data_IF_849996486940
#
_entry.id   IF_849996486940
#
_cell.length_a   1.000
_cell.length_b   1.000
_cell.length_c   1.000
_cell.angle_alpha   90.00
_cell.angle_beta   90.00
_cell.angle_gamma   90.00
#
_symmetry.space_group_name_H-M   'P 1'
#
loop_
_entity.id
_entity.type
_entity.pdbx_description
1 polymer ?
#
# COMPACT_ATOMS: atom_id res chain seq x y z
N UNK A 1 -28.31 -22.27 3.14
CA UNK A 1 -27.88 -21.97 2.82
C UNK A 1 -26.55 -22.74 2.19
N UNK A 2 -26.59 -23.03 0.85
CA UNK A 2 -25.17 -24.50 0.63
C UNK A 2 -24.04 -23.99 0.94
N UNK A 3 -22.85 -24.53 1.96
CA UNK A 3 -22.16 -24.53 1.63
C UNK A 3 -21.27 -24.64 0.76
N UNK A 4 -20.71 -24.21 0.26
CA UNK A 4 -19.55 -24.15 -1.23
C UNK A 4 -18.39 -24.41 -0.71
N UNK A 5 -17.82 -25.42 -1.52
CA UNK A 5 -16.51 -26.01 -0.84
C UNK A 5 -15.52 -25.53 -2.14
N UNK A 6 -14.08 -25.05 -1.40
CA UNK A 6 -12.95 -24.78 -1.97
C UNK A 6 -11.57 -25.66 -1.32
N UNK A 7 -10.44 -25.50 -2.56
CA UNK A 7 -8.75 -26.33 -1.58
C UNK A 7 -8.75 -24.53 -1.07
N UNK A 8 -8.55 -23.21 -1.87
CA UNK A 8 -8.13 -22.45 -0.99
C UNK A 8 -9.15 -20.95 -1.30
N UNK A 9 -9.23 -20.40 -0.08
CA UNK A 9 -10.34 -19.28 0.22
C UNK A 9 -9.05 -17.93 0.43
N UNK A 10 -9.26 -17.03 -0.42
CA UNK A 10 -8.08 -15.56 0.01
C UNK A 10 -9.45 -14.68 0.34
N UNK A 11 -9.02 -13.74 1.44
CA UNK A 11 -9.97 -13.18 1.64
C UNK A 11 -9.36 -11.38 1.99
N UNK A 12 -10.61 -10.56 0.97
CA UNK A 12 -10.00 -9.31 0.31
C UNK A 12 -9.33 -9.70 -0.84
N UNK A 13 -10.51 -8.73 -2.07
CA UNK A 13 -9.83 -8.34 -3.34
C UNK A 13 -9.08 -7.27 -3.72
N UNK A 14 -8.43 -6.69 -2.51
CA UNK A 14 -7.50 -5.71 -2.71
C UNK A 14 -5.78 -6.29 -3.57
N UNK A 15 -5.48 -5.62 -3.78
CA UNK A 15 -4.10 -5.43 -4.96
C UNK A 15 -3.08 -6.87 -4.88
N UNK A 16 -3.02 -7.14 -3.10
CA UNK A 16 -2.39 -8.17 -2.65
C UNK A 16 -2.70 -9.48 -2.57
N UNK A 17 -4.04 -9.26 -2.28
CA UNK A 17 -5.19 -10.82 -2.63
C UNK A 17 -5.32 -11.00 -3.73
N UNK A 18 -5.33 -9.85 -5.15
CA UNK A 18 -6.00 -10.68 -6.23
C UNK A 18 -4.38 -11.27 -6.58
N UNK A 19 -2.88 -10.40 -6.85
CA UNK A 19 -1.54 -10.78 -7.23
C UNK A 19 -1.26 -11.99 -6.41
N UNK A 20 -1.97 -12.68 -5.22
CA UNK A 20 -1.74 -13.99 -4.76
C UNK A 20 -2.46 -14.62 -5.13
N UNK A 21 -4.21 -14.46 -5.83
CA UNK A 21 -4.89 -15.22 -6.49
C UNK A 21 -4.23 -15.81 -7.69
N UNK A 22 -3.81 -15.15 -8.81
CA UNK A 22 -2.77 -14.55 -9.83
C UNK A 22 -1.87 -16.01 -9.77
N UNK A 23 -0.90 -15.71 -8.94
CA UNK A 23 0.39 -16.70 -8.04
C UNK A 23 -0.01 -18.15 -7.71
N UNK A 24 -0.97 -18.55 -7.15
CA UNK A 24 -1.68 -19.82 -7.02
C UNK A 24 -2.61 -20.44 -8.30
N UNK A 25 -2.78 -19.42 -9.20
CA UNK A 25 -3.52 -20.02 -10.40
C UNK A 25 -2.90 -19.98 -11.37
N UNK A 26 -1.38 -19.51 -11.32
CA UNK A 26 -0.21 -19.44 -12.36
C UNK A 26 0.87 -20.95 -11.87
N UNK A 27 1.01 -21.15 -10.60
CA UNK A 27 1.71 -22.28 -9.99
C UNK A 27 0.73 -23.60 -9.53
N UNK A 28 -0.24 -23.52 -9.12
CA UNK A 28 -1.30 -24.48 -9.51
C UNK A 28 -2.64 -24.46 -9.86
N UNK A 29 -2.31 -24.32 -10.69
CA UNK A 29 -3.64 -24.18 -11.77
C UNK A 29 -5.04 -25.38 -11.75
N UNK A 30 -4.82 -26.23 -11.12
CA UNK A 30 -5.69 -27.20 -10.83
C UNK A 30 -6.51 -27.11 -9.18
N UNK A 31 -6.18 -26.12 -8.51
CA UNK A 31 -6.56 -25.96 -7.09
C UNK A 31 -7.76 -24.92 -6.94
N UNK A 32 -8.90 -25.57 -6.77
CA UNK A 32 -9.96 -24.66 -6.48
C UNK A 32 -9.92 -23.40 -5.89
N UNK A 33 -9.54 -21.89 -6.36
CA UNK A 33 -9.57 -20.87 -5.46
C UNK A 33 -11.46 -20.07 -5.85
N UNK A 34 -11.59 -19.40 -4.59
CA UNK A 34 -12.45 -18.30 -4.26
C UNK A 34 -11.22 -17.22 -3.35
N UNK A 35 -12.03 -15.92 -3.69
CA UNK A 35 -11.42 -14.55 -3.44
C UNK A 35 -12.49 -13.75 -2.68
N UNK A 36 -13.06 -13.76 -1.76
CA UNK A 36 -14.08 -13.48 -1.05
C UNK A 36 -14.05 -11.47 -0.87
N UNK A 37 -14.50 -10.72 -1.42
CA UNK A 37 -14.49 -9.34 -1.32
C UNK A 37 -15.82 -8.81 -0.45
N UNK A 38 -16.14 -8.25 0.95
CA UNK A 38 -16.73 -7.34 1.31
C UNK A 38 -17.87 -6.61 0.62
N UNK A 39 -16.84 -5.56 -0.45
CA UNK A 39 -17.04 -4.40 -1.12
C UNK A 39 -18.08 -5.10 -2.34
N UNK A 40 -18.68 -4.26 -2.80
CA UNK A 40 -19.64 -4.51 -4.12
C UNK A 40 -18.17 -4.87 -5.22
N UNK A 41 -17.24 -4.28 -5.36
CA UNK A 41 -16.09 -4.22 -6.77
C UNK A 41 -14.64 -4.67 -5.71
N UNK A 42 -13.91 -4.82 -6.54
CA UNK A 42 -12.65 -5.30 -6.17
C UNK A 42 -11.87 -3.92 -6.44
N UNK A 43 -10.77 -3.71 -5.49
CA UNK A 43 -9.97 -2.60 -5.01
C UNK A 43 -10.69 -1.27 -4.59
N UNK A 44 -11.39 -1.70 -3.51
CA UNK A 44 -12.51 -0.29 -2.76
C UNK A 44 -11.55 0.51 -2.19
N UNK A 45 -10.55 0.14 -1.40
CA UNK A 45 -9.73 0.77 -0.36
C UNK A 45 -8.51 1.17 -1.03
N UNK A 46 -7.61 0.76 -0.05
CA UNK A 46 -5.93 1.00 -0.18
C UNK A 46 -5.35 0.89 -1.33
N UNK A 47 -6.28 0.12 -2.35
CA UNK A 47 -5.58 0.00 -4.33
C UNK A 47 -6.33 1.01 -4.87
N UNK A 48 -7.44 1.54 -4.73
CA UNK A 48 -8.26 2.54 -5.30
C UNK A 48 -7.70 4.25 -4.79
N UNK A 49 -7.26 3.89 -3.26
CA UNK A 49 -7.42 5.02 -2.53
C UNK A 49 -5.44 5.65 -2.55
N UNK A 50 -4.31 5.70 -3.41
CA UNK A 50 -3.24 5.49 -3.03
C UNK A 50 -2.51 6.76 -4.07
N UNK A 51 -1.26 6.78 -4.24
CA UNK A 51 -0.82 8.02 -4.99
C UNK A 51 -0.40 7.40 -6.65
N UNK A 52 -0.83 6.24 -7.02
CA UNK A 52 -0.52 5.76 -8.22
C UNK A 52 1.15 5.46 -8.87
N UNK A 53 1.99 5.59 -7.65
CA UNK A 53 2.91 5.50 -7.88
C UNK A 53 3.94 4.45 -7.60
N UNK A 54 4.05 4.09 -9.22
CA UNK A 54 5.48 2.60 -9.46
C UNK A 54 6.91 3.50 -8.72
N UNK A 55 7.05 2.69 -6.82
CA UNK A 55 8.34 2.96 -6.67
C UNK A 55 9.44 2.68 -6.89
N UNK A 56 10.71 2.94 -6.48
CA UNK A 56 12.04 2.69 -7.35
C UNK A 56 12.57 2.11 -6.24
N UNK A 57 12.51 2.09 -4.91
CA UNK A 57 13.11 1.43 -3.80
C UNK A 57 14.27 1.84 -3.33
N UNK A 58 14.34 3.32 -3.71
CA UNK A 58 15.36 4.18 -2.96
C UNK A 58 14.91 4.90 -1.59
N UNK A 59 13.90 4.48 -0.88
CA UNK A 59 13.63 4.56 0.54
C UNK A 59 14.35 3.82 1.61
N UNK A 60 14.06 2.70 1.08
CA UNK A 60 13.63 1.33 2.22
C UNK A 60 15.07 1.08 2.37
N UNK A 61 15.45 0.16 3.60
CA UNK A 61 16.28 -0.18 4.34
C UNK A 61 17.31 -1.42 3.68
N UNK A 62 18.45 -1.18 3.18
CA UNK A 62 18.99 -2.23 2.45
C UNK A 62 19.18 -3.38 2.95
N UNK A 63 18.46 -4.50 2.29
CA UNK A 63 18.44 -5.82 2.60
C UNK A 63 16.96 -6.38 2.90
N UNK A 64 16.04 -4.97 3.41
CA UNK A 64 14.65 -5.54 3.70
C UNK A 64 14.05 -6.72 2.63
N UNK A 65 12.98 -6.57 3.16
CA UNK A 65 11.78 -7.47 1.83
C UNK A 65 11.32 -6.36 1.54
N UNK A 66 11.47 -5.16 2.08
CA UNK A 66 10.26 -3.94 1.19
C UNK A 66 11.35 -3.39 -0.02
N UNK A 67 12.93 -3.07 0.29
CA UNK A 67 13.73 -3.11 -0.72
C UNK A 67 13.68 -3.69 -1.88
N UNK A 68 14.19 -5.26 -1.30
CA UNK A 68 14.36 -6.13 -2.81
C UNK A 68 13.03 -5.96 -3.39
N UNK A 69 11.48 -6.17 -2.69
CA UNK A 69 10.86 -6.77 -3.32
C UNK A 69 9.96 -5.21 -4.02
N UNK A 70 10.60 -4.00 -3.45
CA UNK A 70 10.04 -2.97 -4.58
C UNK A 70 10.85 -2.72 -5.85
N UNK A 71 12.25 -3.10 -5.73
CA UNK A 71 12.77 -3.08 -7.31
C UNK A 71 12.73 -3.85 -8.28
N UNK A 72 12.89 -4.81 -7.77
CA UNK A 72 11.95 -6.12 -8.40
C UNK A 72 10.27 -6.18 -8.92
N UNK A 73 9.32 -5.27 -8.21
CA UNK A 73 8.14 -5.25 -8.09
C UNK A 73 7.64 -4.28 -8.95
N UNK A 74 8.65 -3.17 -9.01
CA UNK A 74 9.02 -1.90 -10.23
C UNK A 74 9.43 -2.19 -11.64
N UNK A 75 9.67 -3.13 -11.68
CA UNK A 75 10.42 -4.05 -13.08
C UNK A 75 9.30 -5.03 -13.62
N UNK A 76 8.39 -6.05 -12.59
CA UNK A 76 7.68 -6.36 -12.97
C UNK A 76 6.06 -5.83 -13.07
N UNK A 77 5.90 -4.61 -12.39
CA UNK A 77 4.48 -3.79 -12.48
C UNK A 77 4.58 -3.01 -13.83
N UNK A 78 5.61 -2.99 -14.13
CA UNK A 78 5.78 -2.41 -15.72
C UNK A 78 5.81 -3.39 -16.51
N UNK A 79 6.26 -4.44 -16.61
CA UNK A 79 6.14 -5.35 -17.82
C UNK A 79 4.84 -5.78 -17.96
N UNK A 80 3.87 -6.01 -16.53
CA UNK A 80 3.05 -6.54 -16.56
C UNK A 80 1.86 -5.37 -16.92
N UNK A 81 1.69 -4.20 -16.49
CA UNK A 81 1.44 -2.95 -17.34
C UNK A 81 1.13 -3.08 -18.78
N UNK A 82 2.66 -3.80 -19.84
CA UNK A 82 2.98 -3.53 -20.90
C UNK A 82 2.41 -4.69 -21.46
N UNK A 83 2.22 -5.93 -20.84
CA UNK A 83 1.71 -6.58 -21.76
C UNK A 83 -0.02 -7.24 -21.36
N UNK A 84 -0.36 -5.84 -20.65
CA UNK A 84 -1.60 -6.21 -20.40
C UNK A 84 -2.11 -5.04 -21.51
N UNK A 85 -1.65 -4.02 -22.02
CA UNK A 85 -2.12 -3.11 -22.39
C UNK A 85 -2.74 -1.74 -21.05
N UNK A 86 -2.03 -1.85 -19.96
CA UNK A 86 -2.45 -0.54 -19.09
C UNK A 86 -1.85 0.30 -19.43
N UNK A 87 -2.54 1.59 -19.39
CA UNK A 87 -1.54 2.86 -18.88
C UNK A 87 -0.86 3.28 -17.87
N UNK A 88 0.21 3.41 -18.33
CA UNK A 88 1.63 3.48 -17.37
C UNK A 88 2.75 4.48 -18.23
N UNK A 89 3.30 5.56 -16.90
CA UNK A 89 4.17 6.12 -17.87
C UNK A 89 5.33 6.21 -16.56
N UNK A 90 6.85 6.07 -17.35
CA UNK A 90 8.38 6.46 -16.45
C UNK A 90 8.24 7.89 -16.35
N UNK A 91 7.59 8.76 -15.27
CA UNK A 91 7.90 10.14 -15.62
C UNK A 91 8.83 10.87 -14.97
N UNK A 92 9.71 9.41 -14.03
CA UNK A 92 11.03 10.12 -13.19
C UNK A 92 10.07 10.58 -12.13
N UNK A 93 11.53 10.77 -11.33
CA UNK A 93 11.12 11.70 -9.76
C UNK A 93 12.48 12.40 -9.06
N UNK A 94 12.09 13.77 -9.02
CA UNK A 94 13.22 14.50 -8.35
C UNK A 94 12.82 14.04 -6.62
N UNK A 95 13.99 14.21 -5.70
CA UNK A 95 14.20 14.09 -4.19
C UNK A 95 15.09 15.35 -4.26
N UNK A 96 14.09 16.45 -3.48
CA UNK A 96 15.01 17.86 -3.81
C UNK A 96 15.21 17.80 -2.13
N UNK A 97 16.53 17.90 -2.03
CA UNK A 97 17.28 19.04 -0.89
C UNK A 97 16.81 20.41 -1.01
N UNK A 98 15.76 21.38 -0.13
CA UNK A 98 15.52 22.95 -0.18
C UNK A 98 16.54 23.30 1.15
N UNK A 99 17.35 22.57 1.85
CA UNK A 99 18.19 23.21 2.90
C UNK A 99 19.74 22.46 3.29
N UNK A 100 20.53 23.35 3.85
CA UNK A 100 21.64 22.24 3.81
C UNK A 100 21.98 21.56 4.80
N UNK A 101 21.02 21.63 5.82
CA UNK A 101 20.64 20.37 6.62
C UNK A 101 20.41 18.80 5.87
N UNK A 102 19.50 19.66 4.59
CA UNK A 102 19.01 18.41 3.99
C UNK A 102 19.96 17.56 2.98
N UNK A 103 20.99 18.40 2.94
CA UNK A 103 22.16 17.87 1.50
C UNK A 103 22.75 16.40 1.99
N UNK A 104 23.14 16.75 3.06
CA UNK A 104 23.65 15.13 4.08
C UNK A 104 22.90 13.82 3.64
N UNK A 105 21.51 14.22 3.80
CA UNK A 105 20.66 13.04 4.26
C UNK A 105 20.14 12.91 2.35
N UNK A 106 19.62 13.61 1.45
CA UNK A 106 19.80 13.48 0.48
C UNK A 106 21.07 12.25 -0.48
N UNK A 107 22.52 12.55 0.15
CA UNK A 107 23.24 12.06 -0.36
C UNK A 107 23.41 10.62 0.35
N UNK A 108 23.35 10.16 1.46
CA UNK A 108 22.62 9.39 2.31
C UNK A 108 21.58 8.68 1.57
N UNK A 109 20.69 9.26 0.88
CA UNK A 109 19.90 8.41 0.22
C UNK A 109 20.17 8.09 -1.37
N UNK A 110 20.60 9.00 -1.64
CA UNK A 110 21.23 8.39 -3.27
C UNK A 110 22.28 6.95 -2.80
N UNK A 111 23.19 6.87 -1.87
CA UNK A 111 23.91 5.79 -1.74
C UNK A 111 23.16 4.67 -1.32
N UNK A 112 22.26 4.68 -0.22
CA UNK A 112 21.24 3.98 -0.11
C UNK A 112 20.24 3.52 -0.99
N UNK A 113 19.84 4.34 -1.86
CA UNK A 113 19.19 3.67 -3.50
C UNK A 113 19.79 2.91 -4.45
N UNK A 114 21.45 3.30 -4.54
CA UNK A 114 22.77 2.52 -5.54
C UNK A 114 22.58 1.47 -4.67
N UNK A 115 22.87 1.30 -3.33
CA UNK A 115 22.91 -0.40 -2.50
C UNK A 115 21.48 -0.95 -2.67
N UNK A 116 20.53 -0.37 -2.92
CA UNK A 116 19.70 -1.05 -3.34
C UNK A 116 19.20 -1.51 -4.66
N UNK A 117 20.28 -1.25 -5.24
CA UNK A 117 20.07 -1.48 -7.08
C UNK A 117 19.44 -1.00 -7.50
N UNK A 118 18.89 0.30 -7.08
CA UNK A 118 17.92 1.16 -8.24
C UNK A 118 18.82 1.32 -9.25
N UNK A 119 17.45 1.69 -10.89
CA UNK A 119 18.76 2.11 -11.81
C UNK A 119 19.13 3.34 -12.26
N UNK A 120 20.14 3.87 -12.62
CA UNK A 120 19.88 5.13 -13.12
C UNK A 120 19.75 5.87 -12.49
N UNK A 121 20.19 6.01 -10.99
CA UNK A 121 20.00 7.34 -10.18
C UNK A 121 21.29 8.17 -10.23
N UNK A 122 20.78 9.31 -10.04
CA UNK A 122 22.09 10.43 -10.42
C UNK A 122 21.46 11.70 -9.78
N UNK A 123 22.56 12.29 -8.84
CA UNK A 123 22.60 13.37 -7.94
C UNK A 123 22.74 14.67 -9.44
N UNK A 124 22.07 15.68 -8.78
CA UNK A 124 21.89 16.72 -9.76
C UNK A 124 22.24 18.00 -8.85
N UNK A 125 22.78 19.15 -9.52
CA UNK A 125 22.80 20.17 -9.03
C UNK A 125 21.73 21.12 -9.76
N UNK A 126 21.44 22.41 -8.86
CA UNK A 126 19.87 23.30 -9.19
C UNK A 126 19.55 23.18 -10.97
N UNK A 127 20.86 23.86 -11.48
CA UNK A 127 20.83 24.14 -13.08
C UNK A 127 19.91 22.78 -13.41
N UNK A 128 20.69 21.82 -13.40
CA UNK A 128 20.32 20.65 -14.14
C UNK A 128 19.04 19.58 -13.76
N UNK A 129 18.72 19.90 -12.78
CA UNK A 129 17.33 19.06 -12.30
C UNK A 129 16.10 20.62 -12.64
N UNK A 130 16.53 21.27 -12.90
CA UNK A 130 15.56 22.65 -13.50
C UNK A 130 15.69 22.16 -14.88
N UNK A 131 16.39 21.69 -15.43
CA UNK A 131 15.68 21.24 -17.04
C UNK A 131 14.87 20.29 -16.83
N UNK A 132 14.99 19.46 -15.76
CA UNK A 132 13.60 18.42 -15.72
C UNK A 132 12.41 19.32 -15.34
N UNK A 133 12.80 19.82 -14.00
CA UNK A 133 11.67 20.62 -13.33
C UNK A 133 12.04 22.00 -13.55
N UNK A 134 11.15 22.64 -14.40
CA UNK A 134 11.41 24.11 -14.31
C UNK A 134 11.27 25.24 -13.76
N UNK A 135 9.86 24.42 -12.46
CA UNK A 135 9.44 25.34 -11.64
C UNK A 135 9.88 24.90 -10.01
N UNK A 136 10.98 23.79 -9.89
CA UNK A 136 11.11 23.50 -8.87
C UNK A 136 12.13 24.45 -8.68
N UNK A 137 12.39 24.47 -7.04
CA UNK A 137 13.76 25.00 -6.24
C UNK A 137 14.27 24.28 -5.09
N UNK A 138 15.56 24.26 -5.28
CA UNK A 138 16.34 23.84 -3.88
C UNK A 138 17.68 23.48 -4.53
N UNK A 139 18.49 23.13 -3.18
CA UNK A 139 20.26 23.10 -3.20
C UNK A 139 20.51 22.15 -4.33
N UNK A 140 20.37 20.77 -4.24
CA UNK A 140 21.00 19.72 -5.17
C UNK A 140 19.56 18.86 -4.83
N UNK A 141 19.52 17.57 -6.18
CA UNK A 141 18.65 16.89 -6.24
C UNK A 141 18.73 15.25 -6.56
N UNK A 142 18.44 14.33 -6.41
CA UNK A 142 18.71 13.09 -6.95
C UNK A 142 17.43 12.33 -7.62
N UNK A 143 17.89 12.51 -8.82
CA UNK A 143 16.84 12.00 -9.94
C UNK A 143 16.97 10.75 -10.07
N UNK A 144 15.27 10.09 -10.18
CA UNK A 144 15.09 8.92 -10.15
C UNK A 144 14.20 8.50 -11.27
N UNK A 145 14.76 8.19 -12.42
CA UNK A 145 14.25 8.10 -13.72
C UNK A 145 13.38 7.08 -13.93
N UNK A 146 13.57 6.21 -13.41
CA UNK A 146 12.70 4.67 -13.31
C UNK A 146 11.36 4.09 -12.23
N UNK A 147 11.08 5.99 -11.56
CA UNK A 147 10.01 6.04 -11.06
C UNK A 147 9.20 6.22 -11.96
N UNK A 148 7.79 5.54 -11.58
CA UNK A 148 6.83 5.61 -12.60
C UNK A 148 5.37 6.08 -12.05
N UNK A 149 4.35 6.04 -12.88
CA UNK A 149 2.71 6.23 -12.59
C UNK A 149 1.74 5.21 -13.19
N UNK A 150 0.83 4.98 -12.05
CA UNK A 150 0.03 3.88 -12.69
C UNK A 150 -1.30 4.32 -11.98
N UNK A 151 -2.87 3.98 -12.76
CA UNK A 151 -3.88 3.22 -11.99
C UNK A 151 -3.87 1.86 -11.50
N UNK A 152 -3.74 2.06 -9.80
CA UNK A 152 -3.80 0.50 -9.13
C UNK A 152 -5.00 -0.24 -8.98
N UNK A 153 -6.30 0.74 -9.33
CA UNK A 153 -7.52 0.62 -9.81
C UNK A 153 -7.52 -0.38 -11.08
N UNK A 154 -7.27 0.03 -12.14
CA UNK A 154 -7.19 -0.57 -13.54
C UNK A 154 -6.02 -2.15 -13.29
N UNK A 155 -5.02 -2.04 -12.48
CA UNK A 155 -4.35 -2.70 -12.40
C UNK A 155 -4.92 -4.02 -11.32
N UNK A 156 -5.36 -3.89 -10.67
CA UNK A 156 -6.60 -4.63 -9.80
C UNK A 156 -7.20 -5.10 -10.57
N UNK A 157 -8.44 -4.42 -11.29
CA UNK A 157 -9.36 -5.22 -11.98
C UNK A 157 -8.66 -6.07 -13.19
N UNK A 158 -7.63 -5.61 -13.83
CA UNK A 158 -6.99 -6.59 -14.50
C UNK A 158 -6.46 -7.83 -14.10
N UNK A 159 -5.98 -8.10 -12.93
CA UNK A 159 -5.63 -9.40 -11.98
C UNK A 159 -7.26 -9.90 -11.85
N UNK A 160 -8.07 -8.98 -11.33
CA UNK A 160 -9.22 -9.84 -11.28
C UNK A 160 -9.81 -10.77 -12.34
N UNK A 161 -9.53 -9.74 -13.68
CA UNK A 161 -9.97 -10.45 -15.03
C UNK A 161 -9.41 -11.82 -15.11
N UNK A 162 -8.11 -12.33 -15.06
CA UNK A 162 -7.53 -12.76 -15.18
C UNK A 162 -7.44 -14.32 -14.12
N UNK A 163 -7.90 -13.74 -13.16
CA UNK A 163 -8.31 -15.08 -11.94
C UNK A 163 -9.46 -15.58 -12.62
N UNK A 164 -10.78 -14.91 -13.15
CA UNK A 164 -12.09 -15.29 -13.40
C UNK A 164 -11.97 -15.83 -14.56
N UNK A 165 -11.12 -15.87 -15.87
CA UNK A 165 -10.50 -16.27 -17.13
C UNK A 165 -10.01 -17.55 -16.84
N UNK A 166 -8.87 -17.95 -15.43
CA UNK A 166 -8.40 -18.62 -15.44
C UNK A 166 -9.14 -19.90 -14.37
N UNK A 167 -10.62 -19.68 -14.18
CA UNK A 167 -11.16 -20.41 -13.18
C UNK A 167 -11.66 -20.09 -12.39
N UNK A 168 -11.06 -19.36 -11.31
CA UNK A 168 -10.93 -18.54 -9.91
C UNK A 168 -12.02 -17.88 -10.03
N UNK A 169 -12.40 -17.90 -8.75
CA UNK A 169 -14.01 -17.24 -8.58
C UNK A 169 -13.48 -16.12 -7.61
N UNK A 170 -14.34 -14.88 -8.00
CA UNK A 170 -14.22 -13.83 -7.03
C UNK A 170 -16.14 -13.11 -6.50
N UNK A 171 -16.45 -13.74 -5.33
CA UNK A 171 -17.44 -13.00 -4.48
C UNK A 171 -17.10 -11.77 -3.78
N UNK A 172 -18.29 -10.75 -4.46
CA UNK A 172 -19.00 -9.43 -4.13
C UNK A 172 -19.25 -9.75 -3.08
N UNK A 173 -19.46 -8.71 -1.98
CA UNK A 173 -20.89 -8.47 -0.61
C UNK A 173 -20.37 -9.40 0.15
N UNK A 174 -19.12 -10.21 0.19
CA UNK A 174 -18.95 -11.25 0.77
C UNK A 174 -18.28 -10.94 2.48
N UNK A 175 -18.57 -10.34 2.78
CA UNK A 175 -18.03 -9.67 4.10
C UNK A 175 -17.88 -10.63 5.49
N UNK A 176 -16.55 -10.98 5.47
CA UNK A 176 -16.10 -12.09 6.26
C UNK A 176 -16.85 -11.62 7.80
N UNK A 177 -17.71 -12.37 9.04
CA UNK A 177 -17.99 -12.28 9.91
C UNK A 177 -18.08 -13.78 11.10
N UNK A 178 -17.43 -14.28 10.58
CA UNK A 178 -16.75 -15.74 11.33
C UNK A 178 -15.40 -16.55 10.71
N UNK A 179 -14.90 -16.96 11.41
CA UNK A 179 -13.69 -17.96 10.86
C UNK A 179 -13.62 -19.02 12.03
N UNK A 180 -13.46 -19.95 11.65
CA UNK A 180 -12.88 -21.37 12.40
C UNK A 180 -12.74 -22.42 11.70
N UNK A 181 -11.97 -22.92 12.58
CA UNK A 181 -10.98 -24.22 12.52
C UNK A 181 -12.50 -25.42 12.29
N UNK A 182 -11.73 -26.49 11.39
CA UNK A 182 -13.03 -27.52 11.16
C UNK A 182 -12.18 -28.57 10.86
N UNK A 183 -12.68 -30.02 11.32
CA UNK A 183 -12.14 -31.45 11.01
C UNK A 183 -10.83 -31.35 9.59
N UNK A 184 -10.42 -30.95 9.33
CA UNK A 184 -9.59 -30.81 8.37
C UNK A 184 -9.36 -29.89 7.55
N UNK A 185 -9.99 -28.47 7.48
CA UNK A 185 -10.45 -27.67 7.07
C UNK A 185 -10.46 -26.01 7.86
N UNK A 186 -11.46 -25.04 7.10
CA UNK A 186 -11.71 -24.29 8.05
C UNK A 186 -12.99 -23.41 7.14
N UNK A 187 -13.82 -23.43 7.99
CA UNK A 187 -15.30 -22.25 7.43
C UNK A 187 -15.11 -21.21 7.83
N UNK A 188 -15.38 -20.40 6.57
CA UNK A 188 -15.47 -18.68 6.56
C UNK A 188 -16.70 -18.84 6.40
N UNK A 189 -17.52 -17.63 7.17
CA UNK A 189 -18.74 -17.40 7.19
C UNK A 189 -18.67 -16.10 6.71
N UNK A 190 -19.30 -15.89 5.67
CA UNK A 190 -19.61 -14.46 5.06
C UNK A 190 -21.20 -13.54 5.26
N UNK A 191 -21.64 -12.51 4.76
CA UNK A 191 -22.85 -12.04 4.29
C UNK A 191 -23.66 -12.78 2.90
N UNK A 192 -22.23 -13.46 2.72
CA UNK A 192 -22.92 -13.87 1.27
C UNK A 192 -22.91 -15.76 0.88
N UNK A 193 -22.74 -16.16 2.52
CA UNK A 193 -23.12 -17.70 2.34
C UNK A 193 -21.87 -18.11 3.67
N UNK A 194 -21.64 -19.42 4.17
CA UNK A 194 -20.42 -20.45 4.21
C UNK A 194 -19.68 -20.83 3.19
N UNK A 195 -18.69 -20.67 3.46
CA UNK A 195 -17.46 -21.67 2.37
C UNK A 195 -16.66 -22.42 3.29
N UNK A 196 -16.34 -23.91 2.95
CA UNK A 196 -15.54 -24.73 3.29
C UNK A 196 -14.53 -25.14 2.68
N UNK A 197 -13.64 -24.32 3.16
CA UNK A 197 -11.68 -24.67 2.61
C UNK A 197 -10.89 -24.97 3.55
N UNK A 198 -9.82 -25.90 2.22
CA UNK A 198 -8.86 -26.77 3.26
C UNK A 198 -7.64 -25.44 4.03
N UNK A 199 -7.34 -24.15 3.13
CA UNK A 199 -6.20 -23.29 3.34
C UNK A 199 -7.33 -21.91 3.37
N UNK A 200 -6.78 -20.91 3.70
CA UNK A 200 -7.09 -19.95 3.91
C UNK A 200 -5.94 -18.93 3.60
N UNK A 201 -6.26 -17.45 3.21
CA UNK A 201 -4.75 -16.46 2.69
C UNK A 201 -5.64 -15.05 3.41
N UNK A 202 -5.24 -14.39 4.78
CA UNK A 202 -6.28 -13.19 5.06
C UNK A 202 -5.12 -12.35 4.79
N UNK A 203 -5.89 -11.51 3.34
CA UNK A 203 -5.20 -9.92 2.54
C UNK A 203 -6.06 -8.67 2.88
N UNK A 204 -7.04 -9.13 4.01
CA UNK A 204 -8.13 -8.30 4.88
C UNK A 204 -7.25 -6.24 4.77
N UNK A 205 -6.44 -6.36 4.66
CA UNK A 205 -6.13 -4.51 4.43
C UNK A 205 -6.29 -4.00 5.74
N UNK A 206 -6.84 -3.47 5.75
CA UNK A 206 -7.25 -2.77 7.39
C UNK A 206 -8.02 -3.54 8.24
N UNK A 207 -8.28 -4.63 7.92
CA UNK A 207 -9.30 -5.44 8.61
C UNK A 207 -8.04 -6.81 8.87
N UNK A 208 -6.75 -6.67 8.36
CA UNK A 208 -6.18 -8.02 8.44
C UNK A 208 -5.85 -8.36 10.22
N UNK A 209 -6.21 -7.75 10.92
CA UNK A 209 -6.10 -7.86 12.55
C UNK A 209 -7.06 -8.61 13.38
N UNK A 210 -8.26 -7.92 12.51
CA UNK A 210 -9.49 -8.52 13.01
C UNK A 210 -9.92 -9.64 12.61
N UNK A 211 -9.42 -9.82 11.18
CA UNK A 211 -9.81 -11.60 10.65
C UNK A 211 -8.55 -12.39 10.98
N UNK A 212 -7.53 -12.09 11.48
CA UNK A 212 -6.60 -12.99 12.58
C UNK A 212 -7.32 -13.43 13.83
N UNK A 213 -7.74 -12.22 14.69
CA UNK A 213 -7.66 -12.35 15.97
C UNK A 213 -9.24 -13.13 15.85
N UNK A 214 -10.45 -13.43 14.79
CA UNK A 214 -11.09 -14.07 14.89
C UNK A 214 -10.78 -15.29 14.14
N UNK A 215 -9.32 -15.61 13.54
CA UNK A 215 -9.43 -16.92 13.36
C UNK A 215 -8.88 -17.69 14.27
N UNK A 216 -9.09 -17.23 15.70
CA UNK A 216 -8.52 -17.32 17.29
C UNK A 216 -6.74 -16.94 17.70
N UNK A 217 -6.87 -16.02 16.33
CA UNK A 217 -4.61 -16.24 16.91
C UNK A 217 -4.42 -15.01 17.46
N UNK A 218 -4.05 -14.76 18.57
CA UNK A 218 -3.31 -13.92 19.75
C UNK A 218 -2.09 -13.45 18.76
N UNK A 219 -2.22 -11.89 18.27
CA UNK A 219 -1.38 -11.07 18.02
C UNK A 219 -0.68 -9.85 18.90
N UNK A 220 0.29 -9.34 18.99
CA UNK A 220 0.38 -8.65 19.60
C UNK A 220 0.58 -7.02 18.45
N UNK A 221 -0.22 -7.30 17.89
CA UNK A 221 -0.16 -5.76 16.72
C UNK A 221 -1.97 -5.78 16.71
N UNK A 222 -1.82 -4.19 16.58
CA UNK A 222 -2.98 -4.01 15.84
C UNK A 222 -3.22 -2.65 14.69
N UNK A 223 -3.95 -3.12 13.82
CA UNK A 223 -3.97 -1.67 12.77
C UNK A 223 -4.63 -0.23 13.20
N UNK A 224 -3.49 0.72 13.44
CA UNK A 224 -4.11 1.42 13.94
C UNK A 224 -4.55 2.63 11.93
N UNK A 225 -5.23 3.09 11.29
CA UNK A 225 -5.48 3.80 10.73
C UNK A 225 -4.90 5.33 10.57
N UNK A 226 -4.46 5.68 9.22
CA UNK A 226 -3.65 6.76 9.40
C UNK A 226 -4.32 7.53 8.07
N UNK A 227 -5.15 8.67 8.01
CA UNK A 227 -5.85 9.15 6.78
C UNK A 227 -4.80 10.67 6.30
N UNK A 228 -4.23 10.22 5.28
CA UNK A 228 -3.29 11.02 4.85
C UNK A 228 -4.68 11.97 3.41
N UNK A 229 -4.75 13.21 3.75
CA UNK A 229 -5.47 13.94 2.54
C UNK A 229 -4.38 14.71 1.29
N UNK A 230 -5.45 14.68 0.42
CA UNK A 230 -4.62 15.52 -0.89
C UNK A 230 -5.46 16.79 -1.41
N UNK A 231 -4.54 17.79 -1.78
CA UNK A 231 -4.93 18.56 -2.68
C UNK A 231 -4.77 18.53 -3.69
N UNK A 232 -5.73 18.68 -4.62
CA UNK A 232 -5.32 18.78 -6.55
C UNK A 232 -4.93 20.07 -6.94
N UNK A 233 -3.81 20.07 -7.66
CA UNK A 233 -3.12 21.18 -8.34
C UNK A 233 -4.17 21.67 -9.33
N UNK A 234 -5.08 23.01 -9.41
CA UNK A 234 -5.71 23.42 -10.58
C UNK A 234 -5.42 23.64 -12.07
N UNK A 235 -6.55 23.00 -12.59
CA UNK A 235 -5.37 22.43 -14.18
C UNK A 235 -4.71 23.80 -14.87
N UNK A 236 -4.85 25.12 -14.43
CA UNK A 236 -4.76 26.00 -14.65
C UNK A 236 -3.32 26.20 -14.61
N UNK A 237 -3.03 25.42 -13.75
CA UNK A 237 -1.47 25.56 -12.88
C UNK A 237 -0.94 24.55 -12.68
N UNK A 238 -1.23 23.16 -13.53
CA UNK A 238 -0.37 21.99 -13.39
C UNK A 238 0.88 21.85 -14.68
N UNK A 239 0.75 22.83 -15.26
CA UNK A 239 2.28 23.37 -15.54
C UNK A 239 3.45 23.28 -14.74
N UNK A 240 2.97 24.07 -13.63
CA UNK A 240 4.44 23.61 -12.35
C UNK A 240 4.99 22.44 -12.48
N UNK A 241 4.10 21.59 -12.59
CA UNK A 241 5.18 19.96 -12.38
C UNK A 241 5.04 18.81 -13.17
N UNK A 242 5.65 19.04 -13.93
CA UNK A 242 6.19 18.05 -15.17
C UNK A 242 5.72 16.63 -14.26
N UNK A 243 6.37 15.85 -13.20
CA UNK A 243 7.07 14.72 -13.00
C UNK A 243 6.75 14.72 -11.26
N UNK A 244 7.75 14.04 -10.89
CA UNK A 244 7.12 13.77 -9.31
C UNK A 244 8.32 14.78 -8.77
N UNK A 245 7.88 15.01 -7.47
CA UNK A 245 8.62 16.32 -6.76
C UNK A 245 8.69 16.10 -5.33
N UNK A 246 9.77 15.61 -4.41
CA UNK A 246 9.25 14.49 -3.03
C UNK A 246 10.76 15.44 -2.52
N UNK A 247 10.48 15.64 -1.27
CA UNK A 247 11.46 16.51 0.36
C UNK A 247 12.26 15.28 0.26
N UNK A 248 13.07 15.73 0.70
CA UNK A 248 14.29 14.48 1.23
C UNK A 248 13.57 14.30 2.60
N UNK A 249 13.47 12.81 2.88
CA UNK A 249 13.27 11.97 4.27
C UNK A 249 13.75 13.26 5.24
N UNK A 250 12.91 13.14 6.73
CA UNK A 250 13.23 13.88 7.68
C UNK A 250 13.34 12.44 8.95
N UNK A 251 14.19 11.65 9.06
CA UNK A 251 14.10 10.45 10.25
C UNK A 251 13.82 10.40 11.18
N UNK A 252 13.35 12.13 11.83
CA UNK A 252 12.75 11.91 12.65
C UNK A 252 10.86 11.49 12.75
N UNK A 253 10.54 11.84 11.43
CA UNK A 253 8.82 11.28 11.48
C UNK A 253 8.96 9.68 10.25
N UNK A 254 7.59 9.11 10.79
CA UNK A 254 7.50 7.85 9.99
C UNK A 254 7.13 8.26 8.98
N UNK A 255 6.61 8.87 8.65
CA UNK A 255 6.10 9.80 7.39
C UNK A 255 6.48 10.50 6.27
N UNK A 256 6.67 10.25 5.09
CA UNK A 256 6.57 11.33 3.95
C UNK A 256 6.63 12.63 4.12
N UNK A 257 7.27 13.95 4.27
CA UNK A 257 6.82 15.20 4.18
C UNK A 257 5.60 15.37 2.71
N UNK A 258 4.86 16.25 2.50
CA UNK A 258 3.86 16.65 1.63
C UNK A 258 4.82 16.97 0.14
N UNK A 259 4.14 16.53 -0.68
CA UNK A 259 4.94 16.33 -2.05
C UNK A 259 4.19 16.53 -3.36
N UNK A 260 4.51 16.56 -4.66
CA UNK A 260 3.86 16.39 -5.62
C UNK A 260 3.88 15.41 -6.20
N UNK A 261 2.58 15.17 -6.55
CA UNK A 261 2.26 13.66 -7.75
C UNK A 261 1.65 13.95 -8.81
N UNK A 262 2.09 13.96 -9.86
CA UNK A 262 0.85 13.95 -11.52
C UNK A 262 0.66 12.14 -11.62
N UNK A 263 -0.57 12.03 -11.85
CA UNK A 263 -1.60 11.03 -11.81
C UNK A 263 -1.54 10.69 -13.49
N UNK A 264 -1.66 9.45 -13.98
CA UNK A 264 -1.13 8.82 -15.40
C UNK A 264 -2.78 9.66 -16.22
N UNK A 265 -3.98 10.52 -15.25
CA UNK A 265 -5.00 10.88 -15.87
C UNK A 265 -4.42 12.56 -16.48
N UNK A 266 -3.27 12.65 -15.80
CA UNK A 266 -3.15 14.00 -15.99
C UNK A 266 -2.85 15.50 -15.02
N UNK A 267 -3.86 14.87 -13.66
CA UNK A 267 -3.70 15.37 -12.68
C UNK A 267 -2.78 15.49 -12.10
N UNK A 268 -2.64 16.76 -10.82
CA UNK A 268 -1.64 16.50 -10.02
C UNK A 268 -1.86 16.76 -8.91
N UNK A 269 -1.53 16.33 -7.66
CA UNK A 269 -2.06 15.80 -6.41
C UNK A 269 -0.79 16.20 -5.63
N UNK A 270 -0.92 16.91 -4.48
CA UNK A 270 -0.26 17.55 -3.43
C UNK A 270 -0.84 17.12 -2.24
N UNK A 271 0.51 16.30 -1.43
CA UNK A 271 0.17 15.87 0.00
C UNK A 271 0.74 14.24 -0.32
N UNK A 272 0.27 13.52 0.56
CA UNK A 272 -0.82 13.49 1.51
C UNK A 272 0.05 14.07 3.00
N UNK A 273 -0.83 14.51 3.94
CA UNK A 273 -0.69 14.57 5.18
C UNK A 273 -0.65 13.02 6.05
N UNK A 274 -0.55 13.18 7.49
CA UNK A 274 -0.88 12.09 8.07
C UNK A 274 -1.34 12.30 9.48
N UNK A 275 -2.98 12.00 9.03
CA UNK A 275 -3.46 12.15 10.21
C UNK A 275 -3.89 10.66 10.85
N UNK A 276 -4.28 10.87 12.41
CA UNK A 276 -4.81 9.74 12.85
C UNK A 276 -6.16 9.78 12.73
N UNK A 277 -6.82 8.53 12.00
CA UNK A 277 -8.11 8.14 11.75
C UNK A 277 -9.24 7.29 12.75
N UNK A 278 -9.80 8.10 13.18
CA UNK A 278 -11.05 6.73 14.40
C UNK A 278 -11.96 6.02 13.54
N UNK A 279 -11.88 5.93 12.30
CA UNK A 279 -12.14 4.91 11.44
C UNK A 279 -11.61 3.99 10.27
N UNK A 280 -11.29 3.01 10.44
CA UNK A 280 -10.58 2.33 8.99
C UNK A 280 -11.12 2.56 7.67
N UNK A 281 -12.26 3.30 7.28
CA UNK A 281 -12.57 3.12 6.52
C UNK A 281 -12.97 4.84 6.36
N UNK A 282 -12.12 5.79 7.41
CA UNK A 282 -12.47 7.29 7.04
C UNK A 282 -12.09 7.86 5.81
N UNK A 283 -12.33 7.91 4.53
CA UNK A 283 -11.89 8.73 3.55
C UNK A 283 -12.68 10.07 3.65
N UNK A 284 -13.87 10.02 4.37
CA UNK A 284 -14.47 11.35 4.09
C UNK A 284 -14.80 12.20 5.46
N UNK A 285 -13.98 11.80 6.08
CA UNK A 285 -13.00 12.58 7.35
C UNK A 285 -13.93 12.63 8.64
N UNK A 286 -15.39 12.65 8.52
CA UNK A 286 -15.94 13.35 9.85
C UNK A 286 -16.87 12.08 10.73
N UNK A 287 -16.85 10.99 10.36
CA UNK A 287 -17.56 10.53 10.92
C UNK A 287 -16.36 9.66 12.13
N UNK A 288 -16.62 9.11 13.13
CA UNK A 288 -15.27 8.60 13.75
C UNK A 288 -16.27 6.67 13.99
N UNK A 289 -16.45 5.77 13.89
CA UNK A 289 -16.63 4.46 14.02
C UNK A 289 -16.66 4.21 15.53
N UNK A 290 -17.64 4.23 16.19
CA UNK A 290 -16.97 3.70 17.68
C UNK A 290 -16.83 2.74 18.30
N UNK A 291 -16.83 1.54 17.81
CA UNK A 291 -16.15 0.16 17.95
C UNK A 291 -15.20 0.25 17.65
N UNK A 292 -14.77 0.36 16.35
CA UNK A 292 -13.16 0.36 15.95
C UNK A 292 -12.13 1.65 16.58
N UNK A 293 -13.18 2.62 16.93
CA UNK A 293 -12.08 3.90 17.97
C UNK A 293 -11.57 3.50 19.07
N UNK A 294 -12.66 2.82 19.97
CA UNK A 294 -13.04 2.05 21.18
C UNK A 294 -11.79 0.83 21.07
N UNK A 295 -12.06 -0.03 19.99
CA UNK A 295 -10.57 -1.25 19.79
C UNK A 295 -9.53 -0.62 20.16
N UNK A 296 -9.12 0.40 19.23
CA UNK A 296 -7.48 1.09 19.37
C UNK A 296 -7.46 1.91 20.62
N UNK A 297 -8.31 2.28 21.18
CA UNK A 297 -8.25 2.64 22.25
C UNK A 297 -7.70 1.94 23.50
N UNK A 298 -8.19 0.75 23.68
CA UNK A 298 -7.81 -0.23 24.32
C UNK A 298 -6.57 -1.09 24.15
N UNK A 299 -6.29 -0.57 23.09
CA UNK A 299 -4.68 -0.90 22.72
C UNK A 299 -3.26 -0.25 23.62
N UNK A 300 -2.69 -0.86 24.02
CA UNK A 300 -1.79 -0.44 24.90
C UNK A 300 -0.77 0.27 24.23
N UNK A 301 -0.42 -0.29 23.43
CA UNK A 301 1.06 -0.35 22.32
C UNK A 301 0.38 1.38 21.42
N UNK A 302 -1.38 1.74 21.26
CA UNK A 302 -1.88 2.77 21.07
C UNK A 302 -1.20 4.06 21.33
N UNK A 303 -1.33 3.97 23.20
CA UNK A 303 -0.71 4.79 23.92
C UNK A 303 0.15 5.08 23.69
N UNK A 304 1.41 4.19 23.77
CA UNK A 304 2.87 4.07 23.96
C UNK A 304 2.95 4.83 22.30
N UNK A 305 2.53 5.13 21.61
CA UNK A 305 2.68 5.36 20.05
C UNK A 305 2.13 7.00 19.72
N UNK A 306 0.81 7.11 20.55
CA UNK A 306 0.58 8.19 20.53
C UNK A 306 1.71 9.01 21.52
N UNK A 307 2.07 8.79 22.68
CA UNK A 307 3.17 9.47 23.62
C UNK A 307 4.22 9.78 22.66
N UNK A 308 4.62 9.12 22.23
CA UNK A 308 6.01 9.32 21.36
C UNK A 308 6.20 10.13 20.11
N UNK A 309 4.52 9.99 19.75
CA UNK A 309 4.58 11.04 18.31
C UNK A 309 3.61 12.16 18.20
N UNK A 310 3.27 12.44 19.54
CA UNK A 310 2.10 13.07 19.62
C UNK A 310 2.28 14.55 19.40
N UNK A 311 3.40 15.42 19.46
CA UNK A 311 4.52 16.79 19.05
C UNK A 311 3.70 16.82 17.30
N UNK A 312 4.54 15.46 16.77
CA UNK A 312 4.36 15.28 15.11
C UNK A 312 2.78 15.54 14.82
N UNK A 313 1.86 14.62 15.61
CA UNK A 313 0.56 14.74 15.30
C UNK A 313 -0.22 15.74 15.04
N UNK A 314 -0.13 16.52 15.80
CA UNK A 314 -0.46 17.90 16.49
C UNK A 314 -0.17 18.53 15.45
N UNK A 315 1.25 18.72 14.81
CA UNK A 315 2.17 19.53 13.62
C UNK A 315 0.81 19.21 12.11
N UNK A 316 0.75 18.18 12.01
CA UNK A 316 0.22 17.22 10.77
C UNK A 316 -1.39 17.76 11.15
N UNK A 317 -1.96 17.61 12.09
CA UNK A 317 -3.70 18.08 12.18
C UNK A 317 -3.29 19.54 12.19
N UNK A 318 -2.45 20.95 12.49
CA UNK A 318 -2.56 22.07 12.03
C UNK A 318 -2.11 22.37 10.80
N UNK A 319 -1.58 21.55 10.17
CA UNK A 319 -1.22 21.70 8.49
C UNK A 319 -2.65 21.06 7.81
N UNK A 320 -3.44 20.00 7.98
CA UNK A 320 -4.80 19.65 7.73
C UNK A 320 -5.63 21.15 8.27
N UNK A 321 -5.80 21.70 8.79
CA UNK A 321 -6.46 22.41 9.07
C UNK A 321 -6.34 24.00 8.47
N UNK A 322 -4.68 24.14 8.16
CA UNK A 322 -4.00 25.66 8.04
C UNK A 322 -3.54 25.48 6.32
N UNK A 323 -4.74 25.49 5.42
CA UNK A 323 -4.05 25.51 3.88
C UNK A 323 -2.92 26.26 3.78
N UNK A 324 -2.99 27.30 4.01
CA UNK A 324 -1.51 28.64 4.50
C UNK A 324 -0.80 27.49 4.58
N UNK A 325 0.09 26.77 5.88
CA UNK A 325 0.76 26.01 6.18
C UNK A 325 1.19 24.82 5.50
N UNK A 326 -0.16 24.17 4.95
CA UNK A 326 0.98 23.44 3.63
C UNK A 326 0.80 23.75 2.32
N UNK A 327 0.36 24.86 1.90
CA UNK A 327 0.69 25.85 1.45
C UNK A 327 2.54 26.10 1.06
N UNK A 328 2.59 27.05 2.25
CA UNK A 328 3.60 26.93 2.52
C UNK A 328 4.75 25.71 2.29
N UNK A 329 4.85 24.59 2.96
CA UNK A 329 5.73 23.27 3.06
C UNK A 329 5.58 22.88 1.27
N UNK A 330 4.95 23.36 0.18
CA UNK A 330 5.04 22.67 -1.11
C UNK A 330 5.61 23.75 -1.49
N UNK A 331 5.80 25.16 -1.42
CA UNK A 331 6.93 26.26 -1.72
C UNK A 331 7.92 26.24 -1.57
N UNK A 332 8.06 25.33 -0.46
CA UNK A 332 10.11 25.46 -0.26
C UNK A 332 10.43 24.38 -2.15
N UNK A 333 9.51 23.69 -2.38
CA UNK A 333 10.05 23.02 -4.12
C UNK A 333 9.72 23.64 -4.82
N UNK A 334 8.17 24.06 -5.13
CA UNK A 334 7.76 24.87 -5.58
C UNK A 334 7.06 26.19 -5.77
N UNK A 335 8.08 27.41 -5.48
CA UNK A 335 7.97 29.08 -5.18
C UNK A 335 6.42 29.54 -5.48
N UNK A 336 6.64 28.98 -7.10
CA UNK A 336 5.82 29.73 -7.96
C UNK A 336 4.35 29.39 -7.53
N UNK A 337 4.09 28.08 -7.14
CA UNK A 337 2.34 27.77 -6.01
C UNK A 337 1.70 28.71 -5.58
N UNK A 338 0.61 28.79 -5.63
CA UNK A 338 0.05 29.59 -4.63
C UNK A 338 -0.81 29.05 -4.04
N UNK A 339 -1.48 29.06 -2.91
CA UNK A 339 -2.76 28.88 -2.27
C UNK A 339 -4.25 28.60 -2.80
N UNK A 340 -4.29 29.09 -3.50
CA UNK A 340 -5.22 29.56 -4.24
C UNK A 340 -5.49 28.41 -5.61
N UNK A 341 -3.93 28.07 -6.12
CA UNK A 341 -3.76 27.27 -7.00
C UNK A 341 -4.54 25.89 -6.80
N UNK A 342 -4.45 25.55 -5.34
CA UNK A 342 -5.01 24.28 -4.57
C UNK A 342 -5.98 23.96 -4.58
N UNK A 343 -6.66 23.12 -4.91
CA UNK A 343 -8.60 22.38 -5.12
C UNK A 343 -7.88 21.57 -3.68
N UNK A 344 -9.77 21.29 -3.06
CA UNK A 344 -9.93 20.51 -2.32
C UNK A 344 -9.51 18.65 -3.45
N UNK A 345 -8.71 17.85 -2.38
CA UNK A 345 -8.41 16.31 -3.16
C UNK A 345 -9.31 15.36 -2.71
N UNK A 346 -8.45 14.40 -3.27
CA UNK A 346 -9.37 12.58 -2.41
C UNK A 346 -8.33 12.73 -1.01
N UNK A 347 -8.34 11.41 -0.73
CA UNK A 347 -7.94 11.02 0.91
C UNK A 347 -7.51 9.17 0.60
N UNK A 348 -6.42 9.16 1.29
CA UNK A 348 -6.31 7.33 1.50
C UNK A 348 -5.97 7.28 3.13
N UNK A 349 -6.70 5.87 3.31
CA UNK A 349 -6.53 5.64 4.75
C UNK A 349 -5.18 4.44 4.59
N UNK A 350 -4.56 4.90 5.24
CA UNK A 350 -2.85 3.58 5.26
C UNK A 350 -3.50 3.10 6.52
N UNK A 351 -2.80 1.60 6.64
CA UNK A 351 -3.43 0.35 7.69
C UNK A 351 -1.75 0.28 7.69
N UNK A 352 -1.64 1.11 9.36
CA UNK A 352 -0.36 0.94 9.76
C UNK A 352 -0.40 -0.40 10.91
N UNK A 353 0.40 -1.52 11.09
CA UNK A 353 0.20 -2.32 12.31
C UNK A 353 1.75 -1.64 13.29
N UNK A 354 0.78 -1.83 14.26
CA UNK A 354 1.46 -1.06 15.63
C UNK A 354 1.48 -2.46 16.80
N UNK A 355 2.82 -2.59 17.59
CA UNK A 355 3.05 -3.24 17.95
C UNK A 355 2.54 -3.17 19.44
N UNK A 356 2.88 -4.34 20.79
CA UNK A 356 2.09 -3.79 22.15
C UNK A 356 3.12 -2.77 22.68
N UNK A 357 4.50 -2.41 22.14
CA UNK A 357 5.58 -1.49 22.29
C UNK A 357 4.84 -0.37 21.91
N UNK A 358 4.28 -0.17 20.98
CA UNK A 358 4.12 1.27 19.81
C UNK A 358 4.96 1.76 19.03
N UNK A 359 5.83 0.73 18.53
CA UNK A 359 6.72 0.93 17.38
C UNK A 359 5.26 0.83 16.35
N UNK A 360 6.07 1.34 15.26
CA UNK A 360 5.32 1.23 13.70
C UNK A 360 5.99 -0.23 12.81
N UNK A 361 5.51 -1.22 12.47
CA UNK A 361 6.33 -1.71 11.65
C UNK A 361 6.10 -1.23 10.87
N UNK A 362 7.67 -1.48 10.24
CA UNK A 362 8.40 -0.94 8.79
C UNK A 362 8.23 -2.04 7.72
N UNK A 363 8.56 -3.22 8.13
CA UNK A 363 8.61 -4.04 6.99
C UNK A 363 7.23 -5.41 7.22
N UNK A 364 7.23 -5.82 6.50
CA UNK A 364 6.28 -7.12 6.08
C UNK A 364 5.91 -7.66 7.06
N UNK A 365 5.14 -8.20 7.38
CA UNK A 365 4.63 -9.65 8.95
C UNK A 365 3.73 -9.92 8.34
N UNK A 366 3.91 -11.42 8.53
CA UNK A 366 3.26 -12.79 8.03
C UNK A 366 2.99 -13.25 9.31
N UNK A 367 1.82 -13.66 9.97
CA UNK A 367 1.86 -14.79 10.83
C UNK A 367 0.72 -16.30 10.46
N UNK A 368 1.46 -17.33 10.56
CA UNK A 368 0.84 -18.42 10.19
C UNK A 368 -0.03 -19.09 11.58
N UNK A 369 -1.31 -19.72 11.08
CA UNK A 369 -1.73 -20.21 12.01
C UNK A 369 -2.72 -21.38 11.67
N UNK A 370 -2.12 -23.17 11.83
CA UNK A 370 -2.67 -23.92 11.37
C UNK A 370 -3.09 -23.91 9.61
N UNK A 371 -3.50 -24.24 9.07
CA UNK A 371 -4.16 -24.05 7.61
C UNK A 371 -4.22 -22.56 7.14
N UNK A 372 -3.82 -21.20 7.78
CA UNK A 372 -3.65 -20.07 7.57
C UNK A 372 -2.73 -19.63 7.40
N UNK A 373 -2.74 -18.28 6.60
CA UNK A 373 -1.46 -17.29 6.40
C UNK A 373 -2.30 -15.97 6.99
N UNK A 374 -1.76 -15.54 7.82
CA UNK A 374 -2.48 -13.63 7.25
C UNK A 374 -1.36 -12.68 7.11
N UNK A 375 -1.54 -12.14 6.64
CA UNK A 375 -1.23 -11.11 6.05
C UNK A 375 -1.19 -9.78 6.69
N UNK A 376 -0.44 -9.66 7.93
CA UNK A 376 -0.71 -8.79 9.07
C UNK A 376 -0.58 -7.02 8.57
N UNK A 377 0.68 -7.22 7.86
CA UNK A 377 1.29 -5.79 7.63
C UNK A 377 2.29 -5.85 6.08
N UNK A 378 1.71 -5.46 5.62
CA UNK A 378 2.23 -4.90 4.06
C UNK A 378 1.63 -3.33 3.76
N UNK A 379 3.18 -2.40 4.34
CA UNK A 379 3.11 -1.87 4.20
C UNK A 379 3.36 -0.66 2.54
N UNK A 380 3.24 0.50 2.38
CA UNK A 380 3.78 0.75 1.19
C UNK A 380 5.49 0.01 1.03
N UNK A 381 6.02 -0.22 -0.07
CA UNK A 381 5.37 -0.20 -1.39
C UNK A 381 4.77 -1.24 -2.33
N UNK A 382 3.48 -1.58 -1.43
CA UNK A 382 2.82 -2.94 -1.60
C UNK A 382 2.07 -2.82 -2.89
N UNK A 383 1.51 -2.25 -3.34
CA UNK A 383 1.45 -2.17 -4.66
C UNK A 383 1.83 -2.36 -5.53
N UNK A 384 3.18 -1.81 -5.80
CA UNK A 384 4.09 -1.62 -6.96
C UNK A 384 4.76 -3.19 -6.46
N UNK A 385 4.90 -3.87 -5.40
CA UNK A 385 5.49 -4.88 -4.88
C UNK A 385 4.29 -5.71 -5.33
N UNK A 386 3.11 -5.94 -5.19
CA UNK A 386 2.14 -6.35 -5.13
C UNK A 386 2.27 -7.84 -5.56
N UNK A 387 2.78 -8.52 -6.96
CA UNK A 387 3.22 -9.40 -7.94
C UNK A 387 4.29 -10.36 -6.89
N UNK A 388 5.66 -9.79 -6.62
CA UNK A 388 6.56 -10.23 -5.78
C UNK A 388 5.87 -10.49 -4.73
N UNK A 389 5.00 -9.86 -3.84
CA UNK A 389 4.45 -10.37 -2.52
C UNK A 389 3.23 -11.37 -2.98
N UNK A 390 2.61 -11.26 -3.76
CA UNK A 390 2.03 -12.60 -4.12
C UNK A 390 3.04 -13.99 -4.60
N UNK A 391 4.12 -13.58 -5.13
CA UNK A 391 5.13 -14.44 -5.20
C UNK A 391 5.51 -15.12 -4.08
N UNK A 392 5.97 -14.50 -2.64
CA UNK A 392 6.02 -14.77 -1.43
C UNK A 392 5.45 -15.32 -0.48
N UNK A 393 3.86 -14.71 -0.53
CA UNK A 393 2.82 -15.41 -0.09
C UNK A 393 2.63 -17.08 -0.46
N UNK A 394 2.81 -17.35 -1.99
CA UNK A 394 2.36 -18.40 -2.01
C UNK A 394 3.66 -19.60 -2.35
N UNK A 395 4.80 -18.53 -1.95
CA UNK A 395 6.29 -19.84 -1.51
C UNK A 395 5.70 -20.32 -0.48
N UNK A 396 5.62 -19.33 0.49
CA UNK A 396 4.83 -19.71 2.21
C UNK A 396 4.15 -20.74 2.14
N UNK A 397 2.95 -20.67 1.21
CA UNK A 397 1.66 -21.49 1.23
C UNK A 397 2.32 -22.68 1.26
N UNK A 398 3.32 -22.81 -0.08
CA UNK A 398 3.61 -24.35 -0.66
C UNK A 398 4.65 -24.76 0.29
N UNK A 399 5.19 -24.25 1.06
CA UNK A 399 5.89 -24.97 1.93
C UNK A 399 5.30 -25.24 3.12
N UNK A 400 4.34 -24.46 4.00
CA UNK A 400 3.78 -25.15 4.94
C UNK A 400 2.52 -25.76 4.83
N UNK A 401 2.27 -25.65 3.55
CA UNK A 401 1.16 -26.84 3.81
C UNK A 401 1.66 -27.80 2.53
N UNK A 402 2.71 -27.69 2.55
CA UNK A 402 3.45 -29.43 1.58
C UNK A 402 2.49 -29.84 0.57
N UNK A 403 2.63 -28.85 -0.36
CA UNK A 403 1.35 -29.04 -1.76
C UNK A 403 2.84 -29.24 -2.22
N UNK A 404 2.33 -30.62 -2.51
CA UNK A 404 3.65 -31.14 -3.72
C UNK A 404 2.76 -31.62 -4.93
N UNK A 405 3.12 -31.51 -5.93
CA UNK A 405 2.12 -31.90 -7.11
C UNK A 405 1.17 -33.56 -7.17
N UNK A 406 1.65 -34.30 -6.23
CA UNK A 406 0.56 -35.47 -5.70
C UNK A 406 -0.47 -35.33 -5.61
N UNK A 407 -0.36 -34.16 -4.18
CA UNK A 407 -1.38 -33.96 -3.14
C UNK A 407 -2.79 -33.06 -3.70
N UNK A 408 -2.46 -32.62 -4.91
CA UNK A 408 -3.26 -32.01 -5.53
C UNK A 408 -3.81 -32.71 -6.46
N UNK A 409 -3.54 -34.34 -6.45
CA UNK A 409 -4.33 -34.81 -7.54
C UNK A 409 -5.35 -35.68 -6.80
N UNK A 410 -5.63 -35.85 -6.09
CA UNK A 410 -6.38 -36.49 -5.00
C UNK A 410 -7.61 -35.96 -4.36
N UNK A 411 -8.32 -34.74 -4.88
CA UNK A 411 -9.46 -33.53 -4.83
C UNK A 411 -10.39 -33.93 -5.89
N UNK A 412 -9.73 -35.29 -6.91
CA UNK A 412 -10.88 -35.14 -8.19
C UNK A 412 -11.18 -36.43 -8.06
N UNK A 413 -11.30 -37.13 -7.00
CA UNK A 413 -12.16 -38.66 -6.84
C UNK A 413 -13.58 -38.37 -6.40
#
# INVERSE_FOLDING_TARGET
>A
MTDRETDLLIIGAGIVGLATAMEVIRRVPRMGLIVVEKEDRVAAHQTGHNSGVIHSGIYYKTGSLKARNCVAGAASMKRFCQENGIPYEECGKLVVATSDEEVPRLIALHDRGTANGVPGLRMLERDAFREIEPHCDGLRAVHVPTTGIVDYTVVAQKYAELIQRAGGEIVLGAKVVALRGDNGGNIVETHAGAFRTRYVINCAGLYSDAITRMAGVQTNLEIVPFRGEYYEVRPERRNLIRNLIYPVPDPRFPFLGVHFTRRVNGSVEAGPNALLAFRREGYNGASPDMDEAMGMLRFPGFWKMARKYWRMGMAEQYRSWMKPAFAKALQKMVPELKESDLAPGGSGVRAQAVDANGNLLDDFHFVHSGRMIHVCNVPSPAATASLEIGREIVDMMTQRFELTASSLRSASQ
#
